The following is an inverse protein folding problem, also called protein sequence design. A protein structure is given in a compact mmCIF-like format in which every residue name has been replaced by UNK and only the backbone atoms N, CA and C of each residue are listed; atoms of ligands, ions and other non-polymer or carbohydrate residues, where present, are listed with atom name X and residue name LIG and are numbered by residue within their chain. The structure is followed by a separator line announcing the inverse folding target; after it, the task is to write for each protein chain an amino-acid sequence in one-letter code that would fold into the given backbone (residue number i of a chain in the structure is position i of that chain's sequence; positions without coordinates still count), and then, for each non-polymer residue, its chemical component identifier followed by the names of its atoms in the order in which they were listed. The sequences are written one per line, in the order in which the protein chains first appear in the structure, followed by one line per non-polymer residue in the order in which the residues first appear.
data_IF_788025868974
#
_entry.id   IF_788025868974
#
_cell.length_a   1.000
_cell.length_b   1.000
_cell.length_c   1.000
_cell.angle_alpha   90.00
_cell.angle_beta   90.00
_cell.angle_gamma   90.00
#
_symmetry.space_group_name_H-M   'P 1'
#
loop_
_entity.id
_entity.type
_entity.pdbx_description
1 polymer ?
#
# COMPACT_ATOMS: atom_id res chain seq x y z
N UNK A 1 -0.11 -14.58 16.60
CA UNK A 1 -0.50 -13.29 16.51
C UNK A 1 0.14 -13.12 14.86
N UNK A 2 1.38 -12.59 14.44
CA UNK A 2 1.98 -12.66 13.57
C UNK A 2 1.28 -13.21 12.15
N UNK A 3 1.13 -14.62 12.42
CA UNK A 3 0.99 -15.89 11.47
C UNK A 3 -0.85 -15.26 10.97
N UNK A 4 -1.73 -14.88 11.86
CA UNK A 4 -2.88 -13.92 11.65
C UNK A 4 -2.94 -12.61 11.51
N UNK A 5 -2.65 -11.75 11.64
CA UNK A 5 -2.18 -10.68 11.07
C UNK A 5 -1.44 -10.86 9.51
N UNK A 6 -1.12 -11.73 9.15
CA UNK A 6 -0.37 -12.23 7.55
C UNK A 6 -1.34 -12.53 7.51
N UNK A 7 -2.55 -13.47 7.63
CA UNK A 7 -3.31 -14.25 7.14
C UNK A 7 -4.84 -13.35 6.49
N UNK A 8 -4.54 -12.37 8.00
CA UNK A 8 -5.85 -11.04 7.03
C UNK A 8 -5.34 -9.93 5.85
N UNK A 9 -4.52 -9.85 6.47
CA UNK A 9 -3.07 -8.92 5.26
C UNK A 9 -3.60 -9.38 4.22
N UNK A 10 -3.14 -10.61 3.68
CA UNK A 10 -3.15 -11.40 2.26
C UNK A 10 -4.70 -11.50 2.22
N UNK A 11 -5.69 -12.02 2.42
CA UNK A 11 -7.17 -11.61 2.49
C UNK A 11 -7.58 -10.21 1.74
N UNK A 12 -7.24 -9.53 2.33
CA UNK A 12 -7.34 -7.84 1.95
C UNK A 12 -6.76 -7.78 0.92
N UNK A 13 -5.29 -8.05 0.82
CA UNK A 13 -4.50 -7.88 -0.66
C UNK A 13 -5.25 -8.53 -1.60
N UNK A 14 -5.50 -10.10 -1.73
CA UNK A 14 -6.13 -10.83 -2.90
C UNK A 14 -7.85 -10.35 -3.30
N UNK A 15 -8.59 -9.53 -2.66
CA UNK A 15 -9.94 -8.99 -2.59
C UNK A 15 -9.43 -7.79 -3.36
N UNK A 16 -8.68 -6.77 -3.19
CA UNK A 16 -7.86 -5.40 -4.05
C UNK A 16 -7.83 -5.79 -5.44
N UNK A 17 -6.93 -6.81 -5.24
CA UNK A 17 -6.46 -7.01 -6.55
C UNK A 17 -7.09 -7.89 -7.54
N UNK A 18 -8.15 -8.63 -7.14
CA UNK A 18 -9.35 -9.26 -7.81
C UNK A 18 -10.01 -7.94 -8.19
N UNK A 19 -10.39 -7.04 -7.00
CA UNK A 19 -11.88 -6.03 -7.62
C UNK A 19 -10.55 -4.72 -8.89
N UNK A 20 -9.66 -4.77 -8.31
CA UNK A 20 -8.66 -4.24 -9.71
C UNK A 20 -8.50 -4.86 -11.29
N UNK A 21 -8.10 -5.85 -11.13
CA UNK A 21 -8.42 -6.85 -12.38
C UNK A 21 -9.24 -6.81 -12.83
N UNK A 22 -10.71 -6.61 -12.07
CA UNK A 22 -11.89 -7.17 -13.04
C UNK A 22 -12.35 -4.89 -13.63
N UNK A 23 -11.37 -4.03 -13.37
CA UNK A 23 -11.32 -3.08 -13.99
C UNK A 23 -11.32 -3.14 -14.89
N UNK A 24 -11.61 -2.04 -15.94
CA UNK A 24 -10.82 -1.37 -17.22
C UNK A 24 -9.76 -1.19 -17.19
N UNK A 25 -8.79 -1.17 -18.58
CA UNK A 25 -7.79 -0.73 -18.47
C UNK A 25 -7.70 0.52 -18.04
N UNK A 26 -6.84 1.41 -17.80
CA UNK A 26 -6.62 2.44 -17.54
C UNK A 26 -5.42 3.18 -16.63
N UNK A 27 -5.84 4.78 -16.26
CA UNK A 27 -4.46 5.20 -15.48
C UNK A 27 -5.38 5.22 -14.30
N UNK A 28 -6.20 4.91 -13.57
CA UNK A 28 -6.94 4.59 -12.25
C UNK A 28 -6.21 3.09 -12.13
N UNK A 29 -7.09 2.35 -13.09
CA UNK A 29 -6.29 1.07 -12.98
C UNK A 29 -4.63 0.71 -12.83
N UNK A 30 -3.83 0.89 -13.09
CA UNK A 30 -2.17 1.04 -13.19
C UNK A 30 -2.22 1.63 -12.08
N UNK A 31 -2.44 3.18 -11.61
CA UNK A 31 -2.82 3.68 -10.00
C UNK A 31 -2.33 2.49 -9.32
N UNK A 32 -3.83 1.92 -9.00
CA UNK A 32 -4.15 0.84 -8.23
C UNK A 32 -3.29 -0.35 -7.96
N UNK A 33 -2.97 -1.04 -8.79
CA UNK A 33 -1.58 -2.04 -9.35
C UNK A 33 -0.84 -1.51 -8.55
N UNK A 34 -0.16 -0.02 -9.12
CA UNK A 34 0.99 0.27 -8.37
C UNK A 34 0.94 0.24 -6.79
N UNK A 35 0.26 0.73 -6.33
CA UNK A 35 -0.34 1.20 -4.61
C UNK A 35 -0.14 -0.41 -4.54
N UNK A 36 -1.06 -1.55 -5.08
CA UNK A 36 -1.01 -2.92 -4.67
C UNK A 36 0.08 -3.55 -4.60
N UNK A 37 1.35 -3.65 -5.47
CA UNK A 37 2.34 -3.37 -5.24
C UNK A 37 3.31 -3.20 -3.88
N UNK A 38 3.08 -1.60 -4.24
CA UNK A 38 3.84 -1.22 -2.90
C UNK A 38 3.77 -1.12 -1.44
N UNK A 39 2.38 -1.97 -1.45
CA UNK A 39 1.70 -2.30 -0.34
C UNK A 39 1.92 -3.60 0.16
N UNK A 40 2.45 -4.48 -1.01
CA UNK A 40 2.60 -6.12 -0.40
C UNK A 40 4.28 -5.95 -0.55
N UNK A 41 4.78 -4.89 -1.26
CA UNK A 41 6.89 -5.27 -0.98
C UNK A 41 6.76 -4.32 0.51
N UNK A 42 6.01 -3.36 0.67
CA UNK A 42 6.44 -2.74 2.23
C UNK A 42 6.17 -3.80 3.47
N UNK A 43 5.02 -4.35 3.08
CA UNK A 43 4.70 -5.18 3.82
C UNK A 43 5.99 -6.29 4.06
N UNK A 44 6.61 -6.68 3.13
CA UNK A 44 7.25 -7.81 3.46
C UNK A 44 8.72 -7.04 4.22
N UNK A 45 8.66 -5.95 3.52
CA UNK A 45 9.60 -5.41 3.90
C UNK A 45 9.82 -4.84 5.39
N UNK A 46 9.04 -5.00 5.97
CA UNK A 46 8.39 -4.01 7.59
C UNK A 46 9.28 -5.84 8.15
N UNK A 47 8.25 -6.77 7.48
CA UNK A 47 8.35 -8.09 8.21
C UNK A 47 9.94 -8.89 7.81
N UNK A 48 10.80 -7.70 7.44
CA UNK A 48 12.62 -8.55 6.89
C UNK A 48 12.73 -10.00 7.81
N UNK A 49 13.11 -9.54 9.25
CA UNK A 49 13.62 -10.14 9.76
C UNK A 49 12.87 -11.30 9.59
N UNK A 50 11.85 -11.53 9.87
CA UNK A 50 10.88 -12.58 10.40
C UNK A 50 11.25 -13.93 8.56
N UNK A 51 11.17 -13.24 7.38
CA UNK A 51 11.08 -13.49 6.12
C UNK A 51 12.95 -14.29 6.42
N UNK A 52 13.54 -13.72 6.52
CA UNK A 52 15.14 -14.14 6.46
C UNK A 52 15.08 -15.36 7.45
N UNK A 53 14.77 -15.40 8.62
CA UNK A 53 14.77 -16.10 10.03
C UNK A 53 14.34 -17.60 9.44
N UNK A 54 13.03 -17.37 8.52
CA UNK A 54 12.32 -18.61 7.75
C UNK A 54 12.90 -19.16 6.65
N UNK A 55 14.23 -18.56 6.44
CA UNK A 55 14.82 -18.78 4.67
C UNK A 55 13.79 -18.31 3.73
N UNK A 56 13.30 -17.85 3.43
CA UNK A 56 11.98 -16.83 2.77
C UNK A 56 12.85 -16.24 1.68
N UNK A 57 14.05 -15.15 2.38
CA UNK A 57 14.37 -14.19 1.92
C UNK A 57 16.03 -13.92 2.20
N UNK A 58 16.79 -13.40 1.45
CA UNK A 58 18.00 -14.06 1.52
C UNK A 58 18.56 -12.14 1.16
N UNK A 59 19.87 -12.39 1.82
CA UNK A 59 20.24 -10.81 1.70
C UNK A 59 20.41 -9.96 0.35
N UNK A 60 20.49 -10.22 -0.71
CA UNK A 60 20.38 -9.80 -1.94
C UNK A 60 18.71 -9.97 -2.86
N UNK A 61 17.77 -10.54 -2.27
CA UNK A 61 16.50 -10.26 -2.26
C UNK A 61 16.05 -9.08 -1.05
N UNK A 62 16.80 -8.96 -0.18
CA UNK A 62 16.30 -7.78 0.80
C UNK A 62 16.25 -6.96 0.20
N UNK A 63 17.64 -6.71 -0.17
CA UNK A 63 18.34 -5.28 -1.04
C UNK A 63 17.72 -5.09 -1.79
N UNK A 64 17.05 -5.79 -2.78
CA UNK A 64 16.34 -5.31 -4.04
C UNK A 64 14.73 -5.13 -3.60
N UNK A 65 13.96 -5.26 -2.41
CA UNK A 65 13.57 -5.00 -2.27
C UNK A 65 12.89 -3.66 -1.52
N UNK A 66 14.45 -3.36 -1.00
CA UNK A 66 14.43 -2.02 -0.66
C UNK A 66 14.75 -0.79 -1.57
N UNK A 67 15.30 -1.63 -2.85
CA UNK A 67 15.47 -0.31 -3.92
C UNK A 67 13.88 -0.32 -4.51
N UNK A 68 13.41 -1.51 -4.81
CA UNK A 68 11.83 -1.34 -5.49
C UNK A 68 11.20 -0.90 -4.80
N UNK A 69 10.90 -0.73 -3.31
CA UNK A 69 10.23 0.14 -2.19
C UNK A 69 10.08 1.73 -2.58
N UNK A 70 11.43 2.03 -2.94
CA UNK A 70 11.99 3.17 -3.03
C UNK A 70 11.50 3.92 -4.45
N UNK A 71 11.25 3.22 -5.27
CA UNK A 71 10.85 2.80 -7.03
C UNK A 71 9.07 3.22 -6.88
N UNK A 72 9.03 2.39 -6.34
CA UNK A 72 7.12 2.47 -6.69
C UNK A 72 7.05 3.56 -5.40
N UNK A 73 7.59 3.91 -4.75
CA UNK A 73 7.15 5.05 -4.06
C UNK A 73 7.65 6.26 -4.38
N UNK A 74 8.81 6.07 -5.75
CA UNK A 74 8.94 7.59 -6.36
C UNK A 74 7.63 7.93 -7.31
N UNK A 75 7.38 6.53 -7.58
CA UNK A 75 6.70 6.19 -8.94
C UNK A 75 4.89 6.69 -8.79
N UNK A 76 4.58 6.75 -7.51
CA UNK A 76 3.43 6.75 -6.80
C UNK A 76 3.16 8.48 -6.34
N UNK A 77 4.90 8.98 -6.25
CA UNK A 77 4.58 10.54 -5.96
C UNK A 77 3.77 11.66 -7.00
N UNK A 78 3.92 11.32 -7.84
CA UNK A 78 3.43 12.35 -9.17
C UNK A 78 1.46 11.82 -9.15
N UNK A 79 1.54 10.64 -8.46
CA UNK A 79 -0.19 10.49 -8.56
C UNK A 79 -0.80 10.50 -7.22
N UNK A 80 0.10 10.75 -6.70
CA UNK A 80 -0.89 10.48 -4.54
C UNK A 80 -1.34 11.94 -4.90
N UNK A 81 -0.94 12.81 -5.33
CA UNK A 81 -1.63 14.17 -4.78
C UNK A 81 -3.20 14.10 -5.98
N UNK A 82 -2.62 13.92 -7.14
CA UNK A 82 -4.19 13.49 -7.54
C UNK A 82 -5.24 12.55 -7.46
N UNK A 83 -4.80 11.19 -6.73
CA UNK A 83 -5.51 10.21 -5.74
C UNK A 83 -5.94 11.22 -4.33
N UNK A 84 -5.55 11.88 -3.99
CA UNK A 84 -5.88 12.54 -2.91
C UNK A 84 -6.79 13.75 -3.39
N UNK A 85 -6.93 14.16 -4.63
CA UNK A 85 -7.93 15.27 -5.39
C UNK A 85 -9.11 14.47 -5.91
N UNK A 86 -8.89 13.08 -6.13
CA UNK A 86 -10.12 12.20 -6.79
C UNK A 86 -10.92 11.92 -5.96
N UNK A 87 -10.25 11.51 -4.64
CA UNK A 87 -11.23 11.17 -3.31
C UNK A 87 -11.96 12.40 -2.84
N UNK A 88 -11.65 13.83 -3.21
CA UNK A 88 -12.59 14.44 -2.91
C UNK A 88 -13.00 14.70 -1.61
N UNK A 89 -12.30 14.79 -0.68
CA UNK A 89 -12.99 15.35 0.50
C UNK A 89 -12.63 16.53 0.53
N UNK A 90 -13.81 17.09 0.85
CA UNK A 90 -13.57 18.78 1.01
C UNK A 90 -13.39 19.20 2.02
N UNK A 91 -12.21 20.15 2.27
CA UNK A 91 -11.53 20.85 3.34
C UNK A 91 -12.73 21.05 4.23
N UNK A 92 -13.93 21.44 3.79
CA UNK A 92 -15.06 21.45 5.24
C UNK A 92 -15.58 20.41 5.83
N UNK A 93 -14.98 19.18 5.14
CA UNK A 93 -15.27 17.63 6.05
C UNK A 93 -14.68 17.81 6.73
N UNK A 94 -12.83 17.87 6.19
CA UNK A 94 -12.15 18.17 7.23
C UNK A 94 -11.62 18.81 8.17
N UNK A 95 -12.19 19.96 8.24
CA UNK A 95 -12.32 20.91 9.36
C UNK A 95 -13.18 20.39 10.43
N UNK A 96 -14.38 20.09 10.02
CA UNK A 96 -15.50 19.43 10.48
C UNK A 96 -15.11 18.18 11.69
N UNK A 97 -14.34 17.42 10.89
CA UNK A 97 -13.52 16.12 11.86
C UNK A 97 -12.67 16.73 13.09
N UNK A 98 -11.71 17.51 12.49
CA UNK A 98 -11.24 18.46 13.10
C UNK A 98 -11.19 19.00 14.72
N UNK A 99 -12.30 19.91 13.91
CA UNK A 99 -13.51 20.18 15.27
C UNK A 99 -13.99 19.21 16.17
N UNK A 100 -14.52 17.82 16.02
CA UNK A 100 -15.14 17.09 16.82
C UNK A 100 -14.14 16.30 16.93
N UNK A 101 -12.48 16.30 16.47
CA UNK A 101 -11.76 15.56 17.03
C UNK A 101 -11.19 16.11 17.99
N UNK A 102 -10.87 17.46 17.97
CA UNK A 102 -10.28 18.52 19.17
C UNK A 102 -10.87 18.58 20.16
N UNK A 103 -11.83 18.39 20.20
CA UNK A 103 -12.94 18.48 21.72
C UNK A 103 -12.11 17.44 22.44
N UNK A 104 -12.25 16.25 22.04
CA UNK A 104 -11.63 14.90 22.77
C UNK A 104 -9.80 15.45 23.34
#
# INVERSE_FOLDING_TARGET
IQAARAHVERLVLEAFTAKVAAMEDGDLRLTLNLLCDLHALSGIEADRAWFIEHGRLNTQRSKAITREVAELCRRVRPVARELVDAFAVPEALLRAQSLIGGEA
#
